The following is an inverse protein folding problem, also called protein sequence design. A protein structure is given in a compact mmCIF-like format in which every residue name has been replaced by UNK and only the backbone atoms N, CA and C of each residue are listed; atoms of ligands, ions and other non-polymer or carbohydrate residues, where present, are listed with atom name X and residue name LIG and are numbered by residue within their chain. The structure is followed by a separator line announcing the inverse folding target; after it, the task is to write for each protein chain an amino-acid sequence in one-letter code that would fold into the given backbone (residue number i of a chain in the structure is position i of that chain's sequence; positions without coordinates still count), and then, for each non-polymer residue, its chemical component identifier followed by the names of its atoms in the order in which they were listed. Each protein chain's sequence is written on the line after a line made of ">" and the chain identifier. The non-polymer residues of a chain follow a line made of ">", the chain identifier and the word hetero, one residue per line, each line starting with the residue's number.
data_IF_005754938873
#
_entry.id   IF_005754938873
#
_cell.length_a   1.000
_cell.length_b   1.000
_cell.length_c   1.000
_cell.angle_alpha   90.00
_cell.angle_beta   90.00
_cell.angle_gamma   90.00
#
_symmetry.space_group_name_H-M   'P 1'
#
loop_
_entity.id
_entity.type
_entity.pdbx_description
1 polymer ?
#
# COMPACT_ATOMS: atom_id res chain seq x y z
N UNK A 1 9.68 25.10 11.08
CA UNK A 1 9.55 23.81 11.03
C UNK A 1 9.21 22.64 10.70
N UNK A 2 9.63 21.60 10.40
CA UNK A 2 10.35 20.70 9.00
C UNK A 2 9.26 19.90 8.95
N UNK A 3 8.70 19.41 7.56
CA UNK A 3 7.23 18.84 7.39
C UNK A 3 7.82 17.50 7.94
N UNK A 4 9.03 17.14 7.77
CA UNK A 4 9.13 15.65 8.14
C UNK A 4 9.17 15.45 9.50
N UNK A 5 9.38 16.56 10.51
CA UNK A 5 9.10 15.93 12.02
C UNK A 5 7.28 15.88 11.83
N UNK A 6 6.62 16.71 11.41
CA UNK A 6 5.09 16.45 11.12
C UNK A 6 4.95 15.23 10.78
N UNK A 7 5.36 14.83 9.79
CA UNK A 7 5.12 13.13 9.05
C UNK A 7 5.40 12.01 10.26
N UNK A 8 6.56 12.40 10.81
CA UNK A 8 7.18 11.70 11.77
C UNK A 8 6.67 11.52 13.50
N UNK A 9 5.85 12.60 13.61
CA UNK A 9 5.00 12.45 14.61
C UNK A 9 3.76 12.02 14.16
N UNK A 10 3.16 11.94 12.71
CA UNK A 10 1.62 11.38 12.44
C UNK A 10 2.18 9.93 12.79
N UNK A 11 3.25 9.57 11.70
CA UNK A 11 3.66 8.01 11.94
C UNK A 11 3.77 7.01 13.18
N UNK A 12 4.31 8.35 14.04
CA UNK A 12 4.32 7.72 15.73
C UNK A 12 2.95 8.31 15.90
N UNK A 13 1.86 8.50 15.76
CA UNK A 13 0.88 9.18 16.32
C UNK A 13 -0.06 7.87 16.58
N UNK A 14 -1.16 7.60 17.35
CA UNK A 14 -2.43 6.51 17.18
C UNK A 14 -3.11 6.19 15.78
N UNK A 15 -3.02 7.54 15.38
CA UNK A 15 -3.99 7.05 14.14
C UNK A 15 -3.08 7.01 13.08
N UNK A 16 -1.51 7.85 12.71
CA UNK A 16 -0.83 7.07 11.55
C UNK A 16 -0.64 5.63 11.69
N UNK A 17 -0.04 4.99 12.99
CA UNK A 17 -0.21 3.80 13.35
C UNK A 17 -1.37 3.21 13.16
N UNK A 18 -2.72 3.74 13.05
CA UNK A 18 -3.36 2.36 12.69
C UNK A 18 -3.81 2.95 10.81
N UNK A 19 -3.56 3.40 10.54
CA UNK A 19 -2.92 4.50 8.99
C UNK A 19 -2.02 2.76 8.21
N UNK A 20 -0.30 2.52 9.41
CA UNK A 20 0.55 1.60 8.42
C UNK A 20 -0.18 0.34 8.58
N UNK A 21 -0.88 -0.12 9.56
CA UNK A 21 -1.24 -0.91 10.52
C UNK A 21 -2.46 -1.83 9.83
N UNK A 22 -3.58 -0.82 8.90
CA UNK A 22 -4.31 -1.00 7.71
C UNK A 22 -3.40 -1.27 6.16
N UNK A 23 -2.59 -0.67 6.59
CA UNK A 23 -1.62 -0.77 4.68
C UNK A 23 -0.75 -1.72 4.98
N UNK A 24 -0.24 -1.94 6.36
CA UNK A 24 0.30 -3.40 6.51
C UNK A 24 -0.67 -5.00 6.26
N UNK A 25 -1.83 -4.69 6.63
CA UNK A 25 -2.89 -5.90 6.63
C UNK A 25 -3.34 -5.73 5.48
N UNK A 26 -3.59 -4.93 4.74
CA UNK A 26 -4.11 -4.75 3.26
C UNK A 26 -3.11 -5.72 2.08
N UNK A 27 -1.62 -5.18 2.70
CA UNK A 27 -0.52 -6.03 2.13
C UNK A 27 -0.37 -7.34 2.38
N UNK A 28 -0.43 -7.58 3.59
CA UNK A 28 -0.31 -9.02 4.36
C UNK A 28 -1.71 -9.82 4.00
N UNK A 29 -2.61 -9.15 3.13
CA UNK A 29 -4.09 -10.16 2.76
C UNK A 29 -3.32 -10.88 1.44
N UNK A 30 -3.63 -12.70 1.65
CA UNK A 30 -3.52 -12.76 0.09
C UNK A 30 -4.90 -12.61 -1.02
N UNK A 31 -5.57 -12.52 -0.57
CA UNK A 31 -6.95 -12.37 -0.79
C UNK A 31 -6.70 -11.01 -2.17
N UNK A 32 -6.15 -10.42 -1.43
CA UNK A 32 -6.10 -8.84 -2.17
C UNK A 32 -4.95 -8.73 -3.32
N UNK A 33 -3.68 -9.43 -2.40
CA UNK A 33 -2.79 -10.06 -3.43
C UNK A 33 -3.05 -10.77 -4.44
N UNK A 34 -3.82 -11.57 -4.62
CA UNK A 34 -4.33 -12.40 -5.77
C UNK A 34 -5.21 -11.43 -6.78
N UNK A 35 -6.04 -10.68 -5.96
CA UNK A 35 -6.82 -9.43 -6.79
C UNK A 35 -5.95 -8.79 -7.52
N UNK A 36 -4.51 -8.24 -7.03
CA UNK A 36 -3.99 -7.06 -7.55
C UNK A 36 -2.93 -7.63 -8.61
N UNK A 37 -2.71 -9.14 -8.60
CA UNK A 37 -1.61 -10.00 -9.31
C UNK A 37 -2.59 -9.99 -10.85
N UNK A 38 -3.73 -10.58 -10.50
CA UNK A 38 -4.73 -10.21 -11.95
C UNK A 38 -5.18 -9.35 -12.40
N UNK A 39 -5.15 -8.26 -11.89
CA UNK A 39 -5.54 -7.01 -12.21
C UNK A 39 -3.99 -6.47 -13.10
N UNK A 40 -2.59 -7.02 -12.56
CA UNK A 40 -1.46 -6.40 -12.92
C UNK A 40 -1.40 -7.37 -14.07
N UNK A 41 -1.62 -8.72 -14.13
CA UNK A 41 -1.08 -9.49 -15.21
C UNK A 41 -1.96 -9.42 -16.23
N UNK A 42 -3.59 -8.95 -16.11
CA UNK A 42 -4.10 -8.02 -17.05
C UNK A 42 -3.70 -6.57 -17.30
N UNK A 43 -3.46 -6.25 -17.11
CA UNK A 43 -2.51 -4.42 -17.18
C UNK A 43 -1.45 -4.87 -18.03
N UNK A 44 -0.14 -5.26 -17.58
CA UNK A 44 0.94 -5.66 -17.78
C UNK A 44 0.98 -6.37 -18.53
N UNK A 45 0.25 -7.61 -18.76
CA UNK A 45 -0.17 -8.66 -19.53
C UNK A 45 -0.17 -8.44 -21.11
N UNK A 46 -1.44 -6.83 -20.91
CA UNK A 46 -1.99 -6.68 -22.12
C UNK A 46 -1.13 -5.29 -22.93
N UNK A 47 -0.48 -4.92 -22.28
CA UNK A 47 1.06 -4.48 -22.80
C UNK A 47 1.51 -4.78 -23.10
N UNK A 48 2.06 -6.06 -23.46
CA UNK A 48 3.29 -6.74 -23.98
C UNK A 48 3.11 -8.17 -25.34
N UNK A 49 2.27 -7.32 -25.90
CA UNK A 49 2.22 -8.18 -27.67
C UNK A 49 2.37 -7.31 -28.31
N UNK A 50 4.02 -6.49 -28.57
CA UNK A 50 4.40 -6.09 -29.50
C UNK A 50 4.81 -7.40 -30.42
#
# INVERSE_FOLDING_TARGET
>A
MSLFKKVAAFAKSPQGRRAIKQAKRYAQDPKNKQKIDQVKNRVLGKGGKG
#
